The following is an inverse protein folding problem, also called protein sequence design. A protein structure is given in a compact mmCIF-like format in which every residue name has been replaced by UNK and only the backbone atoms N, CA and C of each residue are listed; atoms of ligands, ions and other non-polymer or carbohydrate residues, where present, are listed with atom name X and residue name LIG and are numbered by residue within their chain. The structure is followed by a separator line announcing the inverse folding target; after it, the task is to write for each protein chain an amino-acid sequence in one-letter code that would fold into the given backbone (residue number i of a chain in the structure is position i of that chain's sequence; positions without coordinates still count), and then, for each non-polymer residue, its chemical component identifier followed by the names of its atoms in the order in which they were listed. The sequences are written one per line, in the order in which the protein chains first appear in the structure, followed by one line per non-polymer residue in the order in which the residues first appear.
data_IF_609500511797
#
_entry.id   IF_609500511797
#
_cell.length_a   1.000
_cell.length_b   1.000
_cell.length_c   1.000
_cell.angle_alpha   90.00
_cell.angle_beta   90.00
_cell.angle_gamma   90.00
#
_symmetry.space_group_name_H-M   'P 1'
#
loop_
_entity.id
_entity.type
_entity.pdbx_description
1 polymer ?
#
# COMPACT_ATOMS: atom_id res chain seq x y z
N UNK A 1 45.25 14.58 23.55
CA UNK A 1 44.37 14.70 24.40
C UNK A 1 43.05 14.68 23.68
N UNK A 2 41.88 14.43 24.40
CA UNK A 2 40.48 14.87 23.89
C UNK A 2 39.88 16.46 24.40
N UNK A 3 39.56 16.94 23.43
CA UNK A 3 39.06 18.27 23.88
C UNK A 3 37.72 18.03 25.12
N UNK A 4 37.73 19.37 25.97
CA UNK A 4 36.27 18.91 26.68
C UNK A 4 35.38 19.56 25.87
N UNK A 5 34.08 19.75 26.00
CA UNK A 5 32.98 20.55 25.86
C UNK A 5 33.26 22.08 26.31
N UNK A 6 34.08 22.35 27.17
CA UNK A 6 34.30 23.43 27.63
C UNK A 6 35.30 23.73 26.81
N UNK A 7 36.42 23.24 26.26
CA UNK A 7 37.28 23.32 25.68
C UNK A 7 36.93 24.10 24.09
N UNK A 8 35.61 23.08 23.52
CA UNK A 8 35.03 23.45 22.45
C UNK A 8 34.68 24.52 22.46
N UNK A 9 33.47 25.06 22.76
CA UNK A 9 32.90 26.18 23.44
C UNK A 9 34.14 27.30 24.04
N UNK A 10 35.02 27.56 24.05
CA UNK A 10 36.24 28.48 24.62
C UNK A 10 35.90 28.65 26.06
N UNK A 11 35.58 28.58 26.84
CA UNK A 11 35.06 28.34 28.50
C UNK A 11 35.94 27.72 29.25
N UNK A 12 35.54 28.04 30.67
CA UNK A 12 36.29 27.49 31.78
C UNK A 12 35.02 26.35 32.28
N UNK A 13 35.67 25.63 32.45
CA UNK A 13 35.34 24.66 33.78
C UNK A 13 33.98 25.37 34.64
N UNK A 14 34.63 25.91 35.14
CA UNK A 14 33.96 26.58 36.16
C UNK A 14 33.20 27.82 36.04
N UNK A 15 32.71 27.89 34.53
CA UNK A 15 31.68 28.60 33.97
C UNK A 15 30.07 28.24 34.34
N UNK A 16 29.17 29.79 34.26
CA UNK A 16 27.89 29.35 34.54
C UNK A 16 26.99 29.35 33.25
N UNK A 17 25.62 28.58 33.61
CA UNK A 17 24.88 28.08 32.29
C UNK A 17 25.16 29.62 31.40
N UNK A 18 24.81 30.92 31.98
CA UNK A 18 24.90 31.87 31.15
C UNK A 18 25.72 32.56 30.34
N UNK A 19 27.18 32.24 30.47
CA UNK A 19 28.40 32.29 29.82
C UNK A 19 28.84 31.29 28.93
N UNK A 20 27.46 29.86 28.87
CA UNK A 20 28.35 29.05 27.95
C UNK A 20 27.17 29.21 26.91
N UNK A 21 25.97 29.58 27.13
CA UNK A 21 24.90 30.32 26.61
C UNK A 21 25.56 31.58 25.40
N UNK A 22 26.23 32.21 26.16
CA UNK A 22 26.73 33.42 25.57
C UNK A 22 27.82 33.18 24.17
N UNK A 23 28.60 31.98 24.83
CA UNK A 23 29.81 31.51 24.00
C UNK A 23 28.95 30.82 22.99
N UNK A 24 28.38 29.47 23.20
CA UNK A 24 27.75 29.14 22.04
C UNK A 24 26.72 30.32 21.05
N UNK A 25 26.50 31.17 21.43
CA UNK A 25 25.26 32.07 20.19
C UNK A 25 26.67 32.69 19.34
N UNK A 26 27.52 33.45 19.92
CA UNK A 26 29.18 33.87 19.73
C UNK A 26 29.30 32.54 18.45
N UNK A 27 29.74 31.67 18.38
CA UNK A 27 30.52 30.95 18.19
C UNK A 27 29.45 30.25 16.88
N UNK A 28 27.88 30.03 17.06
CA UNK A 28 27.25 29.77 15.89
C UNK A 28 27.12 31.28 15.05
N UNK A 29 27.48 32.23 15.61
CA UNK A 29 27.09 33.54 14.68
C UNK A 29 28.68 33.91 13.80
N UNK A 30 29.81 33.47 14.39
CA UNK A 30 31.11 33.09 13.77
C UNK A 30 31.57 32.16 12.36
N UNK A 31 30.85 30.77 13.19
CA UNK A 31 30.62 29.75 12.01
C UNK A 31 29.15 29.37 11.35
N UNK A 32 28.39 30.69 11.22
CA UNK A 32 27.66 30.20 10.34
C UNK A 32 27.84 29.83 8.77
N UNK A 33 26.84 28.70 7.68
CA UNK A 33 27.25 28.31 6.92
C UNK A 33 27.16 29.68 5.90
N UNK A 34 26.41 30.86 5.68
CA UNK A 34 26.07 32.31 4.91
C UNK A 34 27.61 32.78 5.05
N UNK A 35 28.42 32.57 6.34
CA UNK A 35 29.46 33.41 6.43
C UNK A 35 30.75 32.53 6.16
N UNK A 36 30.42 31.56 5.46
CA UNK A 36 31.57 30.48 4.84
C UNK A 36 32.29 29.54 6.13
N UNK A 37 31.65 29.48 6.91
CA UNK A 37 31.70 28.24 8.45
C UNK A 37 31.87 27.11 7.93
N UNK A 38 32.86 26.39 8.45
CA UNK A 38 32.76 24.52 8.33
C UNK A 38 31.71 23.88 9.32
N UNK A 39 30.79 23.41 8.53
CA UNK A 39 29.78 22.65 9.14
C UNK A 39 29.98 21.63 9.90
N UNK A 40 31.11 20.96 9.98
CA UNK A 40 31.49 19.97 10.80
C UNK A 40 32.54 20.64 12.32
N UNK A 41 32.46 22.43 12.18
CA UNK A 41 32.55 22.88 13.48
C UNK A 41 31.24 23.11 14.33
N UNK A 42 30.66 23.45 13.46
CA UNK A 42 29.20 24.13 13.84
C UNK A 42 28.46 22.77 14.54
N UNK A 43 28.57 21.62 13.94
CA UNK A 43 28.18 20.20 14.45
C UNK A 43 28.82 20.19 15.82
N UNK A 44 30.28 20.29 15.75
CA UNK A 44 30.90 20.22 17.19
C UNK A 44 30.21 21.21 18.48
N UNK A 45 30.09 22.47 18.17
CA UNK A 45 29.74 23.33 18.74
C UNK A 45 28.44 23.00 19.55
N UNK A 46 27.20 22.54 18.58
CA UNK A 46 26.13 22.34 18.98
C UNK A 46 26.02 21.23 19.87
N UNK A 47 26.74 20.62 19.36
CA UNK A 47 27.11 19.07 20.16
C UNK A 47 27.73 19.47 21.63
N UNK A 48 28.81 19.61 21.77
CA UNK A 48 29.46 20.26 23.30
C UNK A 48 28.22 21.25 24.32
N UNK A 49 27.60 22.15 23.31
CA UNK A 49 26.78 23.38 24.01
C UNK A 49 25.22 21.97 24.58
N UNK A 50 24.99 21.10 23.81
CA UNK A 50 23.83 20.09 24.32
C UNK A 50 24.39 19.43 25.61
N UNK A 51 25.67 18.78 25.07
CA UNK A 51 26.39 17.92 26.39
C UNK A 51 26.80 18.84 27.48
N UNK A 52 26.75 19.96 27.73
CA UNK A 52 27.23 20.89 28.84
C UNK A 52 25.41 21.19 29.50
N UNK A 53 24.81 21.48 28.76
CA UNK A 53 23.34 21.20 29.38
C UNK A 53 22.52 20.26 30.25
N UNK A 54 23.31 18.78 30.15
CA UNK A 54 22.91 17.90 30.59
C UNK A 54 24.39 17.43 32.18
N UNK A 55 25.27 17.97 31.95
CA UNK A 55 26.25 17.79 32.88
C UNK A 55 27.32 17.18 32.53
N UNK A 56 27.60 16.90 30.68
CA UNK A 56 28.33 16.40 29.84
C UNK A 56 29.38 16.77 30.09
N UNK A 57 31.17 16.48 30.58
CA UNK A 57 32.08 17.22 29.94
C UNK A 57 33.21 17.00 28.82
N UNK A 58 32.76 15.84 28.37
CA UNK A 58 33.56 15.11 27.11
C UNK A 58 32.76 14.87 26.11
N UNK A 59 32.95 14.99 25.12
CA UNK A 59 31.70 14.43 23.83
C UNK A 59 31.96 13.14 23.87
N UNK A 60 31.11 12.51 22.86
CA UNK A 60 30.48 10.82 22.94
C UNK A 60 32.06 10.48 22.53
N UNK A 61 32.25 9.19 23.00
CA UNK A 61 33.56 8.34 22.82
C UNK A 61 32.62 7.55 21.32
N UNK A 62 33.93 7.01 20.86
CA UNK A 62 32.91 6.03 19.61
C UNK A 62 32.59 5.49 19.99
N UNK A 63 32.35 4.38 21.11
CA UNK A 63 31.14 3.50 21.40
C UNK A 63 30.34 4.08 21.77
N UNK A 64 29.82 5.59 22.55
CA UNK A 64 28.98 5.94 22.49
C UNK A 64 28.20 6.36 21.68
N UNK A 65 28.96 6.74 20.34
CA UNK A 65 27.94 7.34 19.34
C UNK A 65 28.00 6.05 18.43
N UNK A 66 28.30 4.78 18.48
CA UNK A 66 28.29 3.57 18.30
C UNK A 66 26.58 3.20 18.74
N UNK A 67 26.13 3.81 19.54
CA UNK A 67 25.33 3.18 20.92
C UNK A 67 23.93 4.47 20.89
N UNK A 68 24.50 5.56 20.33
CA UNK A 68 23.49 6.62 19.84
C UNK A 68 23.46 6.20 18.10
N UNK A 69 23.78 5.75 17.21
CA UNK A 69 23.80 5.52 15.98
C UNK A 69 22.65 4.53 16.05
N UNK A 70 22.44 3.99 17.61
CA UNK A 70 21.33 2.59 17.49
C UNK A 70 20.55 3.04 17.89
N UNK A 71 19.87 4.38 18.86
CA UNK A 71 18.75 4.99 18.85
C UNK A 71 18.35 6.15 18.38
N UNK A 72 17.49 5.95 17.79
CA UNK A 72 16.84 6.47 16.59
C UNK A 72 15.63 7.75 16.91
N UNK A 73 15.99 8.91 17.86
CA UNK A 73 15.65 9.76 18.26
C UNK A 73 15.18 11.05 17.69
N UNK A 74 14.49 11.13 16.17
CA UNK A 74 14.05 12.49 15.39
C UNK A 74 12.35 12.38 14.97
N UNK A 75 11.39 13.10 14.97
CA UNK A 75 9.71 13.06 15.06
C UNK A 75 9.72 13.60 13.29
N UNK A 76 10.77 13.78 12.50
CA UNK A 76 10.88 14.14 11.31
C UNK A 76 9.88 13.31 10.15
N UNK A 77 9.32 13.39 9.49
CA UNK A 77 9.07 12.58 8.62
C UNK A 77 9.98 11.79 7.61
N UNK A 78 10.96 12.31 7.32
CA UNK A 78 12.31 11.88 6.57
C UNK A 78 12.89 10.65 7.77
N UNK A 79 13.28 10.93 8.77
CA UNK A 79 13.80 9.69 9.69
C UNK A 79 12.78 8.69 10.57
N UNK A 80 11.90 8.99 10.26
CA UNK A 80 10.71 8.40 10.27
C UNK A 80 10.84 6.79 9.07
N UNK A 81 11.14 7.73 7.91
CA UNK A 81 11.20 6.79 6.83
C UNK A 81 11.84 6.32 6.92
N UNK A 82 13.53 6.73 7.04
CA UNK A 82 14.20 5.98 7.01
C UNK A 82 14.64 4.92 8.12
N UNK A 83 13.79 5.17 9.66
CA UNK A 83 13.84 4.63 10.45
C UNK A 83 12.92 2.96 9.81
N UNK A 84 11.77 3.26 9.54
CA UNK A 84 10.76 2.42 8.98
C UNK A 84 11.75 1.68 7.95
N UNK A 85 12.38 2.21 6.92
CA UNK A 85 13.31 1.73 5.65
C UNK A 85 14.10 0.48 6.35
N UNK A 86 14.59 0.55 7.28
CA UNK A 86 15.28 -0.25 8.07
C UNK A 86 14.76 -1.06 8.40
N UNK A 87 13.47 -0.97 9.55
CA UNK A 87 12.69 -1.95 9.99
C UNK A 87 12.27 -2.89 8.81
N UNK A 88 11.99 -2.37 7.98
CA UNK A 88 11.26 -2.87 6.63
C UNK A 88 11.71 -4.23 6.37
N UNK A 89 13.21 -3.97 6.55
CA UNK A 89 14.02 -5.54 6.14
C UNK A 89 14.50 -6.30 6.99
N UNK A 90 14.17 -5.72 8.29
CA UNK A 90 14.19 -6.48 9.72
C UNK A 90 12.98 -7.62 9.63
N UNK A 91 12.17 -7.40 9.36
CA UNK A 91 10.95 -7.71 9.34
C UNK A 91 10.33 -8.37 8.16
N UNK A 92 11.22 -8.23 6.98
CA UNK A 92 10.87 -9.05 5.70
C UNK A 92 12.10 -10.18 5.59
N UNK A 93 12.55 -10.16 6.42
CA UNK A 93 13.70 -11.45 7.03
C UNK A 93 12.61 -12.34 7.69
N UNK A 94 12.23 -11.56 8.73
CA UNK A 94 11.14 -12.82 9.96
C UNK A 94 10.15 -13.31 8.88
N UNK A 95 9.80 -12.55 7.95
CA UNK A 95 8.70 -13.70 7.36
C UNK A 95 8.74 -14.42 6.58
N UNK A 96 10.32 -14.18 6.01
CA UNK A 96 10.84 -15.46 5.23
C UNK A 96 11.10 -16.86 5.99
N UNK A 97 11.53 -16.63 7.23
CA UNK A 97 11.72 -17.15 8.56
C UNK A 97 10.39 -18.00 8.63
N UNK A 98 9.00 -17.40 9.09
CA UNK A 98 7.81 -17.36 8.88
C UNK A 98 7.18 -18.04 7.85
N UNK A 99 7.53 -17.80 6.47
CA UNK A 99 7.36 -19.05 5.46
C UNK A 99 8.07 -20.16 5.62
N UNK A 100 9.67 -19.86 5.79
CA UNK A 100 10.12 -21.37 5.84
C UNK A 100 9.44 -22.26 6.70
N UNK A 101 9.15 -21.53 7.94
CA UNK A 101 8.50 -22.88 9.58
C UNK A 101 6.77 -22.95 8.81
N UNK A 102 6.28 -22.12 8.23
CA UNK A 102 4.92 -22.94 7.48
C UNK A 102 4.74 -23.93 7.08
N UNK A 103 5.96 -24.04 5.77
CA UNK A 103 5.96 -23.95 4.83
C UNK A 103 6.75 -26.17 5.55
N UNK A 104 7.22 -25.95 6.49
CA UNK A 104 8.03 -27.04 6.99
C UNK A 104 6.63 -27.96 7.76
N UNK A 105 5.91 -27.09 8.29
CA UNK A 105 4.41 -27.92 8.87
C UNK A 105 3.80 -28.14 8.12
N UNK A 106 3.17 -27.32 6.96
CA UNK A 106 2.87 -27.88 5.64
C UNK A 106 3.15 -29.26 5.18
N UNK A 107 4.48 -29.54 5.00
CA UNK A 107 4.60 -31.02 4.21
C UNK A 107 4.86 -31.81 4.86
N UNK A 108 5.21 -31.45 6.41
CA UNK A 108 5.21 -33.04 7.17
C UNK A 108 3.49 -33.09 8.28
N UNK A 109 2.70 -32.23 7.59
CA UNK A 109 1.24 -32.29 7.89
C UNK A 109 1.69 -32.24 9.85
N UNK A 110 2.04 -31.35 10.15
CA UNK A 110 2.31 -30.70 11.69
C UNK A 110 1.35 -29.88 11.89
N UNK A 111 0.58 -29.43 13.24
CA UNK A 111 0.49 -28.24 13.75
C UNK A 111 1.28 -27.79 14.61
N UNK A 112 1.03 -26.23 14.48
CA UNK A 112 1.72 -25.20 15.32
C UNK A 112 1.49 -23.73 15.10
N UNK A 113 1.92 -23.25 16.06
CA UNK A 113 1.86 -21.63 16.66
C UNK A 113 3.19 -21.18 16.53
N UNK A 114 3.72 -20.04 16.25
CA UNK A 114 4.57 -18.99 16.25
C UNK A 114 4.51 -17.44 16.71
N UNK A 115 5.07 -17.03 17.05
CA UNK A 115 5.16 -15.47 16.89
C UNK A 115 6.69 -14.70 15.86
N UNK A 116 5.91 -14.16 15.06
CA UNK A 116 6.96 -13.41 14.08
C UNK A 116 7.31 -11.99 14.09
N UNK A 117 8.02 -11.25 13.60
CA UNK A 117 8.08 -9.55 13.18
C UNK A 117 9.06 -9.29 13.91
N UNK A 118 8.45 -7.76 14.43
CA UNK A 118 9.23 -6.96 15.42
C UNK A 118 8.63 -6.62 16.55
N UNK A 119 8.86 -5.88 17.36
CA UNK A 119 8.44 -5.08 18.72
C UNK A 119 7.86 -3.96 18.11
N UNK A 120 8.75 -3.28 17.64
CA UNK A 120 8.54 -1.57 16.72
C UNK A 120 7.84 -1.85 15.65
N UNK A 121 7.13 -2.89 14.64
CA UNK A 121 6.59 -2.32 13.52
C UNK A 121 5.03 -3.45 13.67
N UNK A 122 5.48 -4.26 15.11
CA UNK A 122 4.36 -5.18 15.08
C UNK A 122 4.66 -6.87 15.06
N UNK A 123 4.22 -7.46 16.02
CA UNK A 123 4.21 -9.07 16.32
C UNK A 123 3.08 -9.43 15.45
N UNK A 124 3.31 -10.45 14.75
CA UNK A 124 2.66 -11.33 13.62
C UNK A 124 2.19 -12.86 14.68
N UNK A 125 1.31 -13.41 15.08
CA UNK A 125 0.98 -14.89 14.98
C UNK A 125 1.02 -15.62 13.96
N UNK A 126 1.25 -16.79 13.87
CA UNK A 126 0.96 -17.75 12.91
C UNK A 126 0.50 -19.03 13.19
N UNK A 127 -0.70 -19.63 13.06
CA UNK A 127 -1.03 -20.53 13.52
C UNK A 127 -1.67 -21.46 12.49
N UNK A 128 -0.63 -22.47 12.12
CA UNK A 128 -1.07 -23.90 11.32
C UNK A 128 -2.13 -24.70 11.83
N UNK A 129 -3.15 -24.75 11.52
CA UNK A 129 -4.04 -26.20 12.08
C UNK A 129 -3.91 -27.30 11.53
N UNK A 130 -4.07 -28.13 12.14
CA UNK A 130 -4.22 -29.58 12.00
C UNK A 130 -5.26 -29.88 10.28
N UNK A 131 -5.80 -29.11 10.24
CA UNK A 131 -6.68 -29.04 8.71
C UNK A 131 -5.81 -28.90 7.47
N UNK A 132 -4.50 -27.88 7.53
CA UNK A 132 -3.60 -27.42 6.75
C UNK A 132 -4.02 -25.65 6.75
N UNK A 133 -4.79 -25.32 7.40
CA UNK A 133 -5.39 -24.08 7.49
C UNK A 133 -4.20 -23.18 8.08
N UNK A 134 -3.55 -22.36 7.38
CA UNK A 134 -3.29 -21.27 8.59
C UNK A 134 -3.46 -20.04 8.61
N UNK A 135 -3.48 -19.78 10.01
CA UNK A 135 -4.32 -18.43 10.80
C UNK A 135 -3.20 -17.80 11.21
N UNK A 136 -3.21 -16.51 10.49
CA UNK A 136 -2.27 -15.00 10.93
C UNK A 136 -2.81 -14.37 11.86
N UNK A 137 -2.20 -14.02 13.16
CA UNK A 137 -3.19 -12.60 13.63
C UNK A 137 -2.35 -11.41 13.91
N UNK A 138 -2.77 -10.49 13.26
CA UNK A 138 -1.83 -8.74 13.76
C UNK A 138 -1.40 -8.29 12.49
N UNK A 139 -0.81 -7.18 12.64
CA UNK A 139 -0.39 -6.53 11.39
C UNK A 139 0.93 -6.78 10.39
N UNK A 140 0.53 -7.38 9.28
CA UNK A 140 1.45 -7.59 8.34
C UNK A 140 2.46 -6.37 7.75
N UNK A 141 3.17 -6.31 7.46
CA UNK A 141 3.66 -4.82 7.42
C UNK A 141 4.86 -4.98 6.84
N UNK A 142 5.58 -5.82 6.30
CA UNK A 142 6.80 -5.97 4.98
C UNK A 142 6.99 -7.53 4.31
N UNK A 143 7.70 -8.20 3.64
CA UNK A 143 8.31 -9.12 3.09
C UNK A 143 7.75 -10.28 2.03
N UNK A 144 7.95 -11.06 1.75
CA UNK A 144 7.04 -12.13 1.18
C UNK A 144 6.60 -12.88 1.57
N UNK A 145 5.78 -13.86 1.68
CA UNK A 145 5.35 -14.53 2.38
C UNK A 145 4.46 -15.57 1.16
N UNK A 146 4.74 -16.97 1.01
CA UNK A 146 4.05 -18.23 -0.10
C UNK A 146 3.75 -18.67 1.13
N UNK A 147 2.74 -19.72 0.54
CA UNK A 147 1.89 -21.00 1.48
C UNK A 147 1.11 -21.22 0.60
N UNK A 148 0.93 -22.82 0.41
CA UNK A 148 0.28 -23.98 -0.11
C UNK A 148 -0.77 -24.35 0.93
N UNK A 149 -1.77 -23.50 0.86
CA UNK A 149 -2.78 -23.98 1.49
C UNK A 149 -3.64 -22.41 2.14
N UNK A 150 -5.24 -22.54 2.53
CA UNK A 150 -6.21 -22.10 2.71
C UNK A 150 -4.83 -20.74 3.85
N UNK A 151 -5.19 -19.14 3.70
CA UNK A 151 -4.87 -18.38 4.60
C UNK A 151 -5.96 -17.94 5.37
N UNK A 152 -6.50 -17.90 6.33
CA UNK A 152 -7.20 -17.09 7.37
C UNK A 152 -6.42 -15.95 8.08
N UNK A 153 -6.34 -14.50 7.60
CA UNK A 153 -6.18 -13.69 8.78
C UNK A 153 -7.13 -12.27 9.47
N UNK A 154 -6.44 -12.49 10.62
CA UNK A 154 -7.36 -11.27 11.45
C UNK A 154 -6.15 -10.50 11.85
N UNK A 155 -6.04 -9.10 10.90
CA UNK A 155 -4.89 -7.99 10.96
C UNK A 155 -5.45 -7.13 9.67
N UNK A 156 -4.73 -5.86 9.79
CA UNK A 156 -4.55 -5.50 8.48
C UNK A 156 -3.24 -5.61 8.18
N UNK A 157 -3.15 -5.22 6.60
CA UNK A 157 -1.90 -5.65 5.54
C UNK A 157 -1.60 -4.31 5.03
N UNK A 158 0.13 -3.74 5.15
CA UNK A 158 0.49 -2.55 5.11
C UNK A 158 1.84 -3.23 3.96
N UNK A 159 1.94 -1.96 3.34
CA UNK A 159 3.68 -2.22 2.76
C UNK A 159 4.60 -1.19 2.14
N UNK A 160 6.33 -1.35 2.75
CA UNK A 160 6.63 -0.39 2.72
C UNK A 160 6.87 0.19 1.43
N UNK A 161 5.78 0.88 0.93
CA UNK A 161 6.05 1.29 -0.58
C UNK A 161 7.27 2.45 -1.12
N UNK A 162 7.57 2.77 0.16
CA UNK A 162 8.66 3.37 -0.23
C UNK A 162 10.47 2.99 -0.16
N UNK A 163 10.06 1.70 0.17
CA UNK A 163 11.72 0.82 -0.05
C UNK A 163 11.66 0.53 -1.37
N UNK A 164 13.22 0.77 -1.76
CA UNK A 164 13.58 0.70 -2.85
C UNK A 164 14.33 -0.88 -3.29
N UNK A 165 14.03 -1.71 -2.25
CA UNK A 165 14.23 -3.22 -2.08
C UNK A 165 12.78 -4.01 -2.17
N UNK A 166 12.33 -4.59 -3.61
CA UNK A 166 11.41 -5.54 -3.68
C UNK A 166 10.90 -6.24 -2.87
N UNK A 167 12.00 -6.92 -1.97
CA UNK A 167 12.10 -8.12 -1.33
C UNK A 167 11.64 -7.66 0.24
N UNK A 168 11.75 -6.29 0.41
CA UNK A 168 11.02 -5.94 1.76
C UNK A 168 9.48 -4.83 0.81
N UNK A 169 8.83 -5.03 0.06
CA UNK A 169 7.68 -4.62 -0.44
C UNK A 169 6.52 -6.07 0.37
N UNK A 170 5.28 -5.79 0.76
CA UNK A 170 4.54 -6.72 1.61
C UNK A 170 4.08 -7.66 -0.46
N UNK A 171 4.22 -8.92 0.19
CA UNK A 171 3.65 -10.05 -1.21
C UNK A 171 3.97 -11.02 -0.35
N UNK A 172 1.93 -11.64 -0.39
CA UNK A 172 1.41 -12.50 -0.16
C UNK A 172 1.25 -13.56 -1.41
N UNK A 173 1.10 -14.42 -1.63
CA UNK A 173 0.82 -15.55 -2.56
C UNK A 173 0.60 -16.52 -2.16
N UNK A 174 -0.58 -17.36 -1.78
CA UNK A 174 -1.54 -18.86 -2.09
C UNK A 174 -1.45 -19.01 -3.02
N UNK A 175 -0.93 -20.43 -3.06
CA UNK A 175 -0.71 -21.23 -4.48
C UNK A 175 -2.15 -22.04 -4.50
N UNK A 176 -2.29 -22.82 -3.55
CA UNK A 176 -3.70 -23.44 -3.51
C UNK A 176 -4.67 -23.01 -2.30
N UNK A 177 -5.60 -23.28 -2.61
CA UNK A 177 -6.60 -22.19 -1.18
C UNK A 177 -7.37 -21.03 -1.49
N UNK A 178 -7.69 -20.33 -0.27
CA UNK A 178 -7.90 -18.95 -0.21
C UNK A 178 -6.99 -17.93 0.58
N UNK A 179 -7.34 -16.33 0.06
CA UNK A 179 -6.66 -15.94 1.01
C UNK A 179 -8.39 -14.81 1.58
N UNK A 180 -8.17 -15.25 2.86
CA UNK A 180 -9.49 -14.79 3.64
C UNK A 180 -8.71 -13.65 4.82
N UNK A 181 -9.77 -12.73 5.04
CA UNK A 181 -9.60 -11.83 6.10
C UNK A 181 -11.05 -12.11 6.71
N UNK A 182 -10.72 -12.09 7.83
CA UNK A 182 -12.02 -12.59 9.38
C UNK A 182 -12.32 -11.49 9.15
N UNK A 183 -13.77 -11.38 8.83
CA UNK A 183 -14.90 -10.33 8.87
C UNK A 183 -14.31 -8.88 8.84
N UNK A 184 -14.13 -8.33 7.78
CA UNK A 184 -12.69 -7.33 7.75
C UNK A 184 -13.44 -5.83 7.82
N UNK A 185 -14.78 -5.95 7.31
CA UNK A 185 -15.71 -4.64 7.56
C UNK A 185 -15.79 -4.57 8.91
N UNK A 186 -16.45 -5.24 9.67
CA UNK A 186 -16.89 -5.47 10.90
C UNK A 186 -15.58 -5.21 11.67
N UNK A 187 -14.60 -5.62 11.26
CA UNK A 187 -12.95 -5.64 12.08
C UNK A 187 -12.34 -4.16 11.94
N UNK A 188 -12.79 -3.53 10.83
CA UNK A 188 -12.27 -2.16 10.23
C UNK A 188 -10.79 -3.01 9.47
N UNK A 189 -10.50 -3.86 9.00
CA UNK A 189 -9.34 -4.35 8.74
C UNK A 189 -9.02 -3.70 6.95
N UNK A 190 -7.93 -3.37 6.98
CA UNK A 190 -7.51 -2.68 5.60
C UNK A 190 -6.11 -3.37 4.96
N UNK A 191 -6.39 -3.26 3.51
CA UNK A 191 -4.88 -3.35 2.70
C UNK A 191 -4.78 -1.97 2.10
N UNK A 192 -3.53 -1.57 1.97
CA UNK A 192 -2.89 -0.45 2.39
C UNK A 192 -1.64 -0.28 1.09
N UNK A 193 -1.25 0.56 0.48
CA UNK A 193 0.09 0.81 0.33
C UNK A 193 0.75 0.31 -0.45
N UNK A 194 0.61 0.02 -1.83
CA UNK A 194 1.19 -1.24 -2.24
C UNK A 194 1.10 -2.47 -1.99
N UNK A 195 0.27 -3.44 -1.40
CA UNK A 195 0.58 -4.91 -0.64
C UNK A 195 0.13 -5.15 -2.40
N UNK A 196 0.94 -6.59 -2.09
CA UNK A 196 0.21 -7.72 -3.53
C UNK A 196 -0.19 -8.78 -3.35
N UNK A 197 -1.36 -9.21 -3.19
CA UNK A 197 -2.05 -10.83 -2.65
C UNK A 197 -2.17 -11.27 -3.97
N UNK A 198 -1.84 -12.52 -3.83
CA UNK A 198 -2.23 -13.59 -5.35
C UNK A 198 -2.53 -14.60 -5.03
N UNK A 199 -4.03 -14.54 -5.45
CA UNK A 199 -4.28 -16.33 -4.99
C UNK A 199 -4.36 -17.12 -6.20
N UNK A 200 -3.53 -18.22 -6.59
CA UNK A 200 -2.92 -18.85 -7.76
C UNK A 200 -3.95 -19.53 -8.02
N UNK A 201 -4.68 -20.46 -7.14
CA UNK A 201 -5.65 -21.37 -7.46
C UNK A 201 -6.46 -21.05 -5.90
N UNK A 202 -7.43 -20.08 -6.06
CA UNK A 202 -7.98 -20.05 -4.78
C UNK A 202 -8.96 -18.40 -5.23
N UNK A 203 -9.97 -18.36 -4.38
CA UNK A 203 -10.24 -16.51 -3.89
C UNK A 203 -9.57 -16.10 -2.87
N UNK A 204 -10.09 -14.28 -3.42
CA UNK A 204 -9.45 -13.54 -2.09
C UNK A 204 -10.71 -12.83 -1.85
N UNK A 205 -10.49 -12.41 -0.28
CA UNK A 205 -11.89 -12.45 0.07
C UNK A 205 -11.73 -11.44 1.46
N UNK A 206 -11.40 -9.89 1.05
CA UNK A 206 -10.64 -8.65 1.75
C UNK A 206 -11.61 -7.90 2.36
N UNK A 207 -11.31 -6.96 2.63
CA UNK A 207 -12.13 -5.39 3.24
C UNK A 207 -11.74 -4.46 2.32
N UNK A 208 -11.56 -3.46 3.00
CA UNK A 208 -11.34 -2.40 2.12
C UNK A 208 -10.04 -2.19 1.61
N UNK A 209 -9.67 -1.70 0.43
CA UNK A 209 -8.29 -1.67 -0.21
C UNK A 209 -7.73 -0.19 -0.58
N UNK A 210 -6.98 0.59 -0.38
CA UNK A 210 -6.31 1.73 -0.58
C UNK A 210 -5.07 1.38 -1.18
N UNK A 211 -4.82 2.28 -1.80
CA UNK A 211 -3.40 2.94 -2.84
C UNK A 211 -3.02 3.57 -2.36
N UNK A 212 -1.58 3.94 -2.93
CA UNK A 212 -0.92 5.38 -2.58
C UNK A 212 -0.17 5.98 -3.66
N UNK A 213 -0.40 7.26 -3.69
CA UNK A 213 0.72 8.40 -4.53
C UNK A 213 1.24 8.67 -3.98
N UNK A 214 2.75 8.94 -4.74
CA UNK A 214 3.81 9.32 -3.73
C UNK A 214 4.03 10.64 -4.96
N UNK A 215 4.48 11.98 -4.22
CA UNK A 215 5.20 13.24 -5.05
C UNK A 215 6.45 12.99 -4.37
N UNK A 216 7.40 12.93 -5.95
CA UNK A 216 8.48 12.91 -5.92
C UNK A 216 9.21 14.61 -6.44
N UNK A 217 10.02 14.63 -5.72
CA UNK A 217 11.09 16.00 -6.44
C UNK A 217 11.36 15.29 -7.62
N UNK A 218 11.12 16.66 -9.24
CA UNK A 218 11.90 16.07 -10.38
C UNK A 218 12.73 15.48 -10.46
N UNK A 219 13.40 14.22 -10.96
CA UNK A 219 14.79 13.56 -11.09
C UNK A 219 15.81 14.74 -11.63
N UNK A 220 15.39 16.28 -12.41
CA UNK A 220 16.90 16.58 -12.84
C UNK A 220 16.73 17.92 -11.82
N UNK A 221 15.99 17.39 -10.82
CA UNK A 221 16.38 18.56 -9.69
C UNK A 221 15.80 20.36 -9.53
N UNK A 222 14.40 20.12 -10.91
CA UNK A 222 13.70 21.29 -11.21
C UNK A 222 13.40 21.57 -10.02
N UNK A 223 13.11 23.16 -9.34
CA UNK A 223 12.09 23.30 -8.54
C UNK A 223 10.74 23.80 -8.69
N UNK A 224 9.78 23.42 -8.01
CA UNK A 224 8.61 23.40 -7.65
C UNK A 224 8.03 22.19 -9.08
N UNK A 225 8.69 21.26 -9.54
CA UNK A 225 8.41 20.67 -10.97
C UNK A 225 8.29 19.06 -9.57
N UNK A 226 7.18 18.39 -9.73
CA UNK A 226 6.66 17.18 -8.96
C UNK A 226 6.54 16.12 -10.11
N UNK A 227 6.84 14.63 -9.41
CA UNK A 227 6.63 13.57 -10.51
C UNK A 227 5.59 12.96 -9.58
N UNK A 228 4.55 12.63 -9.92
CA UNK A 228 3.41 11.70 -8.72
C UNK A 228 3.82 9.93 -9.67
N UNK A 229 4.55 9.41 -8.45
CA UNK A 229 4.63 8.05 -8.72
C UNK A 229 3.34 7.54 -7.97
N UNK A 230 2.74 6.42 -8.77
CA UNK A 230 1.80 5.64 -7.89
C UNK A 230 2.48 4.27 -7.39
N UNK A 231 1.48 4.23 -6.40
CA UNK A 231 2.37 2.14 -5.81
C UNK A 231 0.83 1.79 -5.47
N UNK A 232 0.75 0.78 -6.61
CA UNK A 232 -0.67 0.48 -6.64
C UNK A 232 -0.82 -0.98 -5.67
N UNK A 233 -1.83 -0.97 -4.72
CA UNK A 233 -2.75 -1.85 -4.15
C UNK A 233 -2.77 -3.15 -4.79
N UNK A 234 -2.59 -4.14 -5.02
CA UNK A 234 -2.84 -5.46 -6.47
C UNK A 234 -3.37 -6.38 -5.63
N UNK A 235 -4.48 -6.93 -6.00
CA UNK A 235 -5.13 -8.23 -5.82
C UNK A 235 -5.12 -8.92 -6.98
N UNK A 236 -4.93 -10.39 -6.87
CA UNK A 236 -5.22 -10.95 -7.87
C UNK A 236 -5.47 -12.78 -7.62
N UNK A 237 -6.59 -13.05 -8.23
CA UNK A 237 -6.85 -14.49 -8.38
C UNK A 237 -7.51 -14.95 -9.70
N UNK A 238 -6.50 -15.25 -10.58
CA UNK A 238 -6.75 -15.37 -11.91
C UNK A 238 -7.84 -16.00 -12.60
N UNK A 239 -8.09 -16.84 -11.37
CA UNK A 239 -8.61 -18.22 -11.81
C UNK A 239 -10.39 -18.26 -10.96
N UNK A 240 -9.68 -17.23 -10.12
CA UNK A 240 -10.88 -17.52 -8.86
C UNK A 240 -11.67 -15.86 -8.68
N UNK A 241 -12.35 -16.06 -7.58
CA UNK A 241 -13.23 -14.38 -7.08
C UNK A 241 -12.13 -13.47 -6.34
N UNK A 242 -12.39 -12.41 -6.63
CA UNK A 242 -12.00 -11.19 -5.69
C UNK A 242 -13.77 -10.98 -5.34
N UNK A 243 -13.46 -10.56 -3.73
CA UNK A 243 -14.71 -9.78 -2.85
C UNK A 243 -13.68 -8.91 -1.97
N UNK A 244 -14.22 -7.73 -2.27
CA UNK A 244 -13.66 -6.75 -1.79
C UNK A 244 -14.90 -5.52 -1.16
N UNK A 245 -14.33 -4.63 -0.32
CA UNK A 245 -15.60 -4.26 0.05
C UNK A 245 -14.65 -2.44 -0.84
N UNK A 246 -14.78 -1.31 -0.07
CA UNK A 246 -14.35 -0.25 -0.93
C UNK A 246 -12.75 0.05 -1.70
N UNK A 247 -12.45 -0.05 -2.68
CA UNK A 247 -11.38 0.17 -3.41
C UNK A 247 -11.04 2.07 -3.86
N UNK A 248 -10.07 2.04 -3.41
CA UNK A 248 -9.47 3.55 -3.25
C UNK A 248 -7.83 3.88 -3.43
N UNK A 249 -8.13 5.14 -4.39
CA UNK A 249 -6.69 5.62 -5.13
C UNK A 249 -6.26 4.70 -5.73
N UNK A 250 -4.40 4.24 -5.40
CA UNK A 250 -4.23 3.48 -6.94
C UNK A 250 -4.46 1.80 -6.18
N UNK A 251 -5.52 1.83 -6.99
CA UNK A 251 -5.89 -0.08 -6.54
C UNK A 251 -6.07 -0.80 -7.98
N UNK A 252 -5.55 -2.22 -8.24
CA UNK A 252 -5.52 -2.56 -9.34
C UNK A 252 -6.16 -4.41 -8.61
N UNK A 253 -7.21 -4.64 -9.25
CA UNK A 253 -7.83 -6.09 -8.80
C UNK A 253 -8.04 -6.75 -10.28
N UNK A 254 -7.74 -7.66 -10.55
CA UNK A 254 -7.53 -9.03 -11.34
C UNK A 254 -7.51 -10.13 -10.97
N UNK A 255 -9.29 -10.88 -11.76
CA UNK A 255 -9.50 -11.71 -10.69
C UNK A 255 -11.06 -12.21 -12.59
N UNK A 256 -10.81 -13.97 -12.45
CA UNK A 256 -11.98 -14.07 -12.83
C UNK A 256 -13.35 -13.58 -13.22
N UNK A 257 -13.57 -13.72 -11.64
CA UNK A 257 -14.45 -12.63 -10.82
C UNK A 257 -14.40 -11.50 -10.01
N UNK A 258 -14.89 -10.34 -9.99
CA UNK A 258 -14.76 -9.41 -9.07
C UNK A 258 -15.86 -8.97 -8.62
N UNK A 259 -16.14 -9.10 -7.68
CA UNK A 259 -17.51 -8.25 -6.36
C UNK A 259 -16.86 -7.39 -5.61
N UNK A 260 -17.49 -6.09 -5.84
CA UNK A 260 -16.73 -4.94 -5.02
C UNK A 260 -17.90 -3.81 -4.48
N UNK A 261 -17.90 -3.79 -3.80
CA UNK A 261 -18.51 -1.96 -3.35
C UNK A 261 -18.45 -1.00 -4.10
N UNK A 262 -17.39 -0.40 -3.61
CA UNK A 262 -17.13 0.83 -4.47
C UNK A 262 -15.77 0.79 -4.98
N UNK A 263 -16.02 1.62 -6.04
CA UNK A 263 -14.51 2.30 -6.40
C UNK A 263 -14.35 3.97 -6.77
N UNK A 264 -13.38 4.13 -6.28
CA UNK A 264 -12.92 5.54 -5.80
C UNK A 264 -11.48 5.85 -6.50
N UNK A 265 -11.81 6.51 -7.04
CA UNK A 265 -10.06 7.60 -7.85
C UNK A 265 -9.11 6.42 -8.45
N UNK A 266 -8.89 6.33 -9.34
CA UNK A 266 -7.64 5.54 -10.35
C UNK A 266 -7.32 4.31 -9.85
N UNK A 267 -8.84 3.42 -9.30
CA UNK A 267 -9.13 2.14 -9.79
C UNK A 267 -9.13 1.30 -10.98
N UNK A 268 -8.58 0.32 -11.12
CA UNK A 268 -8.26 -0.17 -12.30
C UNK A 268 -8.93 -1.95 -11.82
N UNK A 269 -9.96 -2.34 -12.68
CA UNK A 269 -10.15 -3.75 -12.42
C UNK A 269 -10.28 -4.48 -13.69
N UNK A 270 -9.89 -5.60 -13.79
CA UNK A 270 -9.68 -6.61 -14.91
C UNK A 270 -10.51 -7.91 -14.20
N UNK A 271 -11.92 -8.60 -15.34
CA UNK A 271 -12.13 -9.78 -14.82
C UNK A 271 -13.09 -9.78 -16.29
N UNK A 272 -13.55 -11.45 -15.95
CA UNK A 272 -14.49 -11.68 -16.56
C UNK A 272 -16.06 -11.73 -16.32
N UNK A 273 -15.93 -12.04 -14.73
CA UNK A 273 -17.61 -11.47 -14.23
C UNK A 273 -17.55 -10.47 -13.43
N UNK A 274 -17.77 -8.85 -13.32
CA UNK A 274 -17.40 -7.90 -12.59
C UNK A 274 -19.28 -7.71 -12.17
N UNK A 275 -18.93 -7.55 -10.73
CA UNK A 275 -20.29 -6.75 -10.23
C UNK A 275 -20.36 -5.52 -8.92
N UNK A 276 -20.68 -4.37 -9.39
CA UNK A 276 -20.24 -3.49 -8.46
C UNK A 276 -21.87 -3.50 -7.80
N UNK A 277 -21.48 -3.35 -6.13
CA UNK A 277 -22.55 -3.41 -5.30
C UNK A 277 -22.85 -1.99 -4.90
N UNK A 278 -22.11 -1.07 -4.67
CA UNK A 278 -22.37 0.28 -3.73
C UNK A 278 -22.76 1.10 -4.72
N UNK A 279 -22.67 2.39 -4.75
CA UNK A 279 -23.06 3.28 -5.13
C UNK A 279 -22.02 4.52 -5.85
N UNK A 280 -21.09 4.07 -5.40
CA UNK A 280 -19.87 5.03 -5.89
C UNK A 280 -18.99 4.29 -6.88
N UNK A 281 -18.85 4.81 -8.30
CA UNK A 281 -17.50 4.47 -8.79
C UNK A 281 -17.12 6.00 -9.91
N UNK A 282 -15.98 6.44 -9.26
CA UNK A 282 -15.70 7.94 -9.35
C UNK A 282 -14.25 7.69 -9.80
N UNK A 283 -14.10 9.05 -10.80
CA UNK A 283 -12.59 9.35 -10.32
C UNK A 283 -11.44 8.75 -11.58
N UNK A 284 -11.19 8.53 -12.75
CA UNK A 284 -10.04 8.17 -13.24
C UNK A 284 -9.93 6.15 -12.77
N UNK A 285 -11.64 5.86 -13.13
CA UNK A 285 -11.96 4.06 -12.98
C UNK A 285 -11.36 3.33 -14.66
N UNK A 286 -10.64 2.46 -14.38
CA UNK A 286 -10.47 1.46 -16.07
C UNK A 286 -11.30 -0.03 -15.43
N UNK A 287 -12.55 -0.37 -16.00
CA UNK A 287 -12.81 -1.58 -15.98
C UNK A 287 -12.66 -2.36 -17.44
N UNK A 288 -11.76 -3.28 -17.29
CA UNK A 288 -11.36 -4.27 -18.24
C UNK A 288 -12.69 -5.72 -18.13
N UNK A 289 -13.35 -5.62 -19.37
CA UNK A 289 -14.11 -6.90 -18.85
C UNK A 289 -13.44 -7.84 -20.63
N UNK A 290 -13.30 -9.18 -19.94
CA UNK A 290 -12.84 -10.32 -20.67
C UNK A 290 -13.92 -10.78 -21.28
N UNK A 291 -13.05 -11.06 -22.83
CA UNK A 291 -14.24 -11.87 -23.65
C UNK A 291 -15.16 -12.91 -23.36
N UNK A 292 -16.67 -12.68 -23.62
CA UNK A 292 -17.64 -14.39 -22.79
C UNK A 292 -17.89 -13.92 -21.35
N UNK A 293 -17.49 -12.31 -20.94
CA UNK A 293 -17.96 -11.86 -19.31
C UNK A 293 -19.11 -10.95 -19.44
N UNK A 294 -18.84 -10.60 -18.23
CA UNK A 294 -20.58 -9.42 -18.46
C UNK A 294 -20.16 -8.36 -17.47
N UNK A 295 -20.88 -7.27 -16.53
CA UNK A 295 -20.98 -6.30 -15.90
C UNK A 295 -22.12 -5.78 -15.80
N UNK A 296 -22.09 -6.14 -14.09
CA UNK A 296 -23.58 -5.60 -13.10
C UNK A 296 -23.15 -4.39 -12.09
N UNK A 297 -24.21 -3.69 -12.14
CA UNK A 297 -23.88 -2.61 -11.60
C UNK A 297 -25.38 -2.18 -10.48
N UNK A 298 -25.37 -3.31 -9.27
CA UNK A 298 -26.77 -3.36 -8.56
C UNK A 298 -27.55 -1.95 -8.06
N UNK A 299 -26.43 -0.95 -7.52
CA UNK A 299 -27.78 0.15 -6.62
C UNK A 299 -28.14 0.96 -7.60
N UNK A 300 -29.24 1.73 -6.83
CA UNK A 300 -30.53 2.12 -7.74
C UNK A 300 -30.61 3.66 -7.15
N UNK A 301 -30.23 4.17 -6.39
CA UNK A 301 -30.25 5.64 -5.78
C UNK A 301 -29.80 6.61 -6.88
N UNK A 302 -30.32 7.58 -6.32
CA UNK A 302 -30.28 8.97 -7.10
C UNK A 302 -29.05 9.52 -6.79
N UNK A 303 -28.70 9.74 -5.52
CA UNK A 303 -26.95 9.22 -5.18
C UNK A 303 -25.65 8.58 -6.20
N UNK A 304 -26.32 7.84 -7.11
CA UNK A 304 -24.89 7.09 -7.65
C UNK A 304 -23.95 8.06 -8.92
N UNK A 305 -23.11 7.80 -7.72
CA UNK A 305 -21.75 8.82 -7.78
C UNK A 305 -21.07 8.05 -9.10
N UNK A 306 -21.47 7.79 -10.13
CA UNK A 306 -20.57 7.47 -11.57
C UNK A 306 -20.49 8.69 -11.62
N UNK A 307 -19.00 8.83 -11.72
CA UNK A 307 -18.11 9.69 -12.46
C UNK A 307 -18.10 9.76 -14.34
N UNK A 308 -17.64 10.62 -14.69
CA UNK A 308 -17.85 10.63 -16.08
C UNK A 308 -16.87 10.22 -16.85
N UNK A 309 -15.80 10.61 -16.28
CA UNK A 309 -14.65 9.78 -16.36
C UNK A 309 -14.01 8.25 -16.56
N UNK A 310 -15.37 7.46 -15.84
CA UNK A 310 -14.89 6.37 -15.68
C UNK A 310 -15.11 5.41 -17.24
N UNK A 311 -14.26 4.37 -17.13
CA UNK A 311 -13.99 3.82 -18.43
C UNK A 311 -14.71 2.41 -19.00
N UNK A 312 -15.20 1.79 -19.27
CA UNK A 312 -15.05 0.34 -19.92
C UNK A 312 -14.72 0.24 -21.12
N UNK A 313 -13.49 -0.63 -20.38
CA UNK A 313 -12.42 -1.23 -21.87
C UNK A 313 -13.02 -2.60 -21.89
N UNK A 314 -13.32 -3.47 -23.48
CA UNK A 314 -13.17 -4.72 -23.66
C UNK A 314 -11.68 -5.20 -24.03
N UNK A 315 -11.47 -6.17 -23.55
CA UNK A 315 -10.20 -7.18 -23.94
C UNK A 315 -9.91 -6.85 -25.83
N UNK A 316 -10.77 -6.84 -26.38
CA UNK A 316 -10.26 -6.27 -27.94
C UNK A 316 -10.12 -5.21 -28.05
N UNK A 317 -9.83 -4.10 -26.95
CA UNK A 317 -9.15 -2.81 -26.94
C UNK A 317 -10.64 -1.70 -27.27
N UNK A 318 -11.88 -1.93 -27.28
CA UNK A 318 -12.97 -1.31 -27.25
C UNK A 318 -13.32 -0.52 -26.04
N UNK A 319 -12.98 0.56 -26.41
CA UNK A 319 -13.75 1.49 -25.15
C UNK A 319 -15.00 1.97 -24.91
N UNK A 320 -15.56 2.55 -23.87
CA UNK A 320 -16.28 3.02 -24.05
C UNK A 320 -16.82 3.97 -22.14
N UNK A 321 -17.52 5.03 -22.52
CA UNK A 321 -17.33 5.86 -21.24
C UNK A 321 -18.74 5.81 -20.66
N UNK A 322 -18.42 5.84 -19.20
CA UNK A 322 -19.34 5.02 -18.55
C UNK A 322 -20.71 6.02 -18.78
N UNK A 323 -20.90 7.32 -18.92
CA UNK A 323 -21.55 8.43 -19.27
C UNK A 323 -22.71 8.17 -20.14
N UNK A 324 -21.82 7.47 -21.40
CA UNK A 324 -22.88 7.37 -22.72
C UNK A 324 -23.87 5.62 -22.13
N UNK A 325 -23.13 5.16 -21.62
CA UNK A 325 -23.98 3.87 -20.99
C UNK A 325 -25.36 4.22 -19.76
N UNK A 326 -24.95 4.80 -18.74
CA UNK A 326 -26.08 5.60 -18.59
C UNK A 326 -26.78 6.42 -18.60
N UNK A 327 -27.18 7.20 -20.42
CA UNK A 327 -27.90 7.82 -21.11
C UNK A 327 -28.92 6.65 -21.75
N UNK A 328 -28.40 5.44 -22.01
CA UNK A 328 -29.00 4.14 -22.42
C UNK A 328 -29.58 3.59 -21.32
N UNK A 329 -30.01 3.59 -19.96
CA UNK A 329 -30.96 2.85 -18.94
C UNK A 329 -30.08 1.81 -18.79
N UNK A 330 -28.80 1.26 -19.12
CA UNK A 330 -28.46 -0.29 -19.03
C UNK A 330 -27.15 -0.19 -17.87
N UNK A 331 -27.43 1.04 -16.96
CA UNK A 331 -26.57 1.15 -15.46
C UNK A 331 -28.06 0.47 -14.56
N UNK A 332 -27.05 -0.27 -13.89
CA UNK A 332 -28.32 -0.03 -12.25
C UNK A 332 -29.28 -1.16 -12.19
N UNK A 333 -30.03 -1.84 -10.95
CA UNK A 333 -30.98 -2.61 -11.15
C UNK A 333 -30.42 -4.18 -11.48
N UNK A 334 -29.25 -4.21 -11.30
CA UNK A 334 -28.44 -5.20 -11.60
C UNK A 334 -28.49 -6.03 -12.91
N UNK A 335 -28.64 -5.48 -14.20
CA UNK A 335 -28.99 -5.39 -15.42
C UNK A 335 -27.43 -5.98 -15.86
N UNK A 336 -27.81 -7.23 -16.39
CA UNK A 336 -26.52 -7.69 -16.89
C UNK A 336 -26.25 -6.99 -18.49
N UNK A 337 -24.72 -6.06 -18.04
CA UNK A 337 -24.21 -5.69 -20.02
C UNK A 337 -23.01 -7.04 -20.17
N UNK A 338 -23.44 -7.59 -21.11
CA UNK A 338 -22.50 -8.46 -21.76
C UNK A 338 -21.45 -7.89 -22.30
N UNK A 339 -20.41 -8.94 -22.72
CA UNK A 339 -19.35 -8.31 -23.38
C UNK A 339 -19.83 -7.92 -25.05
N UNK A 340 -20.77 -9.07 -25.05
CA UNK A 340 -20.79 -9.00 -26.57
C UNK A 340 -21.62 -8.07 -27.39
N UNK A 341 -22.59 -7.71 -26.34
CA UNK A 341 -23.49 -6.71 -26.14
C UNK A 341 -22.93 -5.67 -26.72
N UNK A 342 -21.65 -4.76 -25.50
CA UNK A 342 -20.90 -3.51 -25.78
C UNK A 342 -20.30 -4.08 -27.11
N UNK A 343 -19.42 -5.29 -27.44
CA UNK A 343 -19.04 -4.99 -28.85
C UNK A 343 -19.70 -4.71 -29.78
N UNK A 344 -20.95 -5.06 -29.61
CA UNK A 344 -22.15 -5.22 -31.07
C UNK A 344 -22.55 -3.77 -31.17
N UNK A 345 -22.18 -2.46 -29.98
CA UNK A 345 -22.40 -1.12 -30.54
C UNK A 345 -21.50 -0.63 -31.51
N UNK A 346 -22.62 0.20 -32.38
CA UNK A 346 -21.90 1.06 -33.57
C UNK A 346 -21.84 -0.40 -34.58
N UNK A 347 -21.54 -1.29 -34.61
CA UNK A 347 -20.94 -2.28 -36.41
C UNK A 347 -22.83 -2.04 -36.61
N UNK A 348 -22.53 -1.19 -37.73
CA UNK A 348 -24.04 -1.70 -38.59
C UNK A 348 -24.48 -2.84 -38.97
N UNK A 349 -25.29 -2.95 -38.78
CA UNK A 349 -26.29 -4.53 -39.32
C UNK A 349 -26.02 -4.16 -40.76
N UNK A 350 -25.52 -5.30 -41.12
CA UNK A 350 -25.28 -5.37 -42.65
C UNK A 350 -26.53 -6.36 -42.28
N UNK A 351 -27.84 -6.16 -42.60
CA UNK A 351 -29.11 -6.69 -42.53
C UNK A 351 -29.53 -7.15 -44.10
N UNK A 352 -29.28 -7.94 -44.29
CA UNK A 352 -29.50 -8.69 -45.13
C UNK A 352 -31.24 -8.54 -45.07
N UNK A 353 -31.74 -7.85 -45.90
CA UNK A 353 -33.27 -8.13 -45.79
C UNK A 353 -34.11 -8.96 -45.46
N UNK A 354 -35.15 -9.16 -44.16
CA UNK A 354 -36.02 -9.92 -44.40
C UNK A 354 -37.14 -9.14 -43.62
N UNK A 355 -37.80 -8.42 -44.48
CA UNK A 355 -39.05 -7.98 -44.17
C UNK A 355 -40.20 -9.17 -43.43
N UNK A 356 -40.51 -8.92 -42.29
CA UNK A 356 -41.45 -9.64 -41.55
C UNK A 356 -42.51 -8.88 -41.64
N UNK A 357 -43.38 -8.77 -42.65
CA UNK A 357 -44.93 -7.59 -42.26
C UNK A 357 -45.71 -8.10 -41.07
N UNK A 358 -46.08 -7.57 -40.23
CA UNK A 358 -46.84 -7.61 -38.84
C UNK A 358 -48.11 -6.67 -39.56
N UNK A 359 -49.18 -7.18 -40.47
CA UNK A 359 -50.42 -6.95 -40.65
C UNK A 359 -51.15 -7.02 -38.91
N UNK A 360 -51.94 -6.63 -38.30
CA UNK A 360 -52.74 -6.99 -37.37
C UNK A 360 -53.57 -5.27 -37.09
N UNK A 361 -54.59 -5.48 -37.89
CA UNK A 361 -55.89 -4.51 -37.54
C UNK A 361 -56.40 -3.77 -37.02
N UNK A 362 -57.40 -2.89 -36.78
CA UNK A 362 -58.25 -2.06 -36.85
C UNK A 362 -58.62 -1.81 -35.58
#
# INVERSE_FOLDING_TARGET
MVQSNYDILGVKSSASDREIREAFRKLILDHHSDRGGDEDIVKKIIQAYEDLKIGKTYPDTDDEKLKKSRVYSGDSEEERRKRNLVLSGDVAREMKIAEEWASLLNSSDQAGSKLFGSKELGEVEFERKKSGELFIKGRFWAGHFTYDGPIIMAGSITSPYFSLDEKNKTRITVKNGNFTLLDPLKNNFHIEHGVKIVAENGDVIVGNITGIKELLQDPQGRVGIYVTKEHFTEISAPKGKIVAGTARETVFLDGDTVVVNNLINNVKIRGRIITIFGNTVNYNVEIEIRKGGAIMFHDEGSGFALSDDATIKLENGKRFRLRELKTSNMVGFGKEITYEYLDSIGKKSRGTGFKIGFKLFK
#
